data_IF_465668152511
#
_entry.id   IF_465668152511
#
_cell.length_a   1.000
_cell.length_b   1.000
_cell.length_c   1.000
_cell.angle_alpha   90.00
_cell.angle_beta   90.00
_cell.angle_gamma   90.00
#
_symmetry.space_group_name_H-M   'P 1'
#
loop_
_entity.id
_entity.type
_entity.pdbx_description
1 polymer ?
#
# COMPACT_ATOMS: atom_id res chain seq x y z
N UNK A 1 8.21 -20.60 9.18
CA UNK A 1 9.20 -21.07 8.18
C UNK A 1 9.62 -19.77 8.49
N UNK A 2 10.46 -19.13 8.62
CA UNK A 2 11.22 -17.56 8.95
C UNK A 2 11.69 -17.40 7.62
N UNK A 3 11.60 -16.60 6.45
CA UNK A 3 11.73 -16.18 5.41
C UNK A 3 12.68 -14.88 5.43
N UNK A 4 14.38 -15.08 4.96
CA UNK A 4 15.31 -13.76 4.78
C UNK A 4 14.81 -13.26 3.64
N UNK A 5 14.12 -12.28 4.23
CA UNK A 5 13.89 -11.01 3.30
C UNK A 5 15.22 -10.48 2.38
N UNK A 6 16.42 -10.87 2.74
CA UNK A 6 17.45 -10.08 2.04
C UNK A 6 17.92 -11.14 1.17
N UNK A 7 17.97 -12.21 1.70
CA UNK A 7 18.70 -13.36 0.43
C UNK A 7 16.81 -13.53 -0.91
N UNK A 8 16.15 -13.76 -0.21
CA UNK A 8 14.75 -12.77 -1.40
C UNK A 8 14.94 -12.20 -2.53
N UNK A 9 15.53 -11.01 -1.82
CA UNK A 9 15.64 -9.80 -2.62
C UNK A 9 16.48 -10.05 -3.55
N UNK A 10 18.05 -10.44 -2.92
CA UNK A 10 18.87 -10.96 -3.96
C UNK A 10 18.43 -12.03 -4.98
N UNK A 11 17.75 -13.10 -4.48
CA UNK A 11 17.10 -13.99 -5.74
C UNK A 11 16.47 -13.26 -6.78
N UNK A 12 15.81 -12.54 -6.41
CA UNK A 12 14.83 -11.55 -7.46
C UNK A 12 15.80 -10.75 -7.85
N UNK A 13 16.60 -10.15 -7.58
CA UNK A 13 17.48 -8.85 -8.27
C UNK A 13 18.37 -9.80 -9.33
N UNK A 14 18.53 -11.07 -9.13
CA UNK A 14 19.72 -11.68 -9.83
C UNK A 14 19.09 -12.26 -11.05
N UNK A 15 18.36 -13.23 -10.40
CA UNK A 15 16.85 -14.02 -11.50
C UNK A 15 16.25 -13.94 -12.66
N UNK A 16 15.76 -12.70 -11.50
CA UNK A 16 13.92 -11.84 -12.09
C UNK A 16 14.20 -10.41 -12.70
N UNK A 17 15.43 -9.68 -12.15
CA UNK A 17 15.88 -7.88 -12.57
C UNK A 17 14.50 -7.07 -12.99
N UNK A 18 13.84 -7.41 -12.12
CA UNK A 18 12.66 -6.90 -11.87
C UNK A 18 13.14 -4.75 -12.53
N UNK A 19 12.09 -4.25 -13.36
CA UNK A 19 12.02 -2.95 -13.33
C UNK A 19 12.26 -1.54 -12.34
N UNK A 20 12.46 -2.28 -10.74
CA UNK A 20 12.25 -1.61 -9.87
C UNK A 20 12.74 -2.49 -9.05
N UNK A 21 13.65 -2.01 -7.48
CA UNK A 21 13.90 -2.80 -6.47
C UNK A 21 12.02 -3.61 -5.86
N UNK A 22 12.19 -4.33 -5.64
CA UNK A 22 11.27 -5.50 -4.33
C UNK A 22 10.54 -4.46 -3.19
N UNK A 23 9.70 -4.62 -3.41
CA UNK A 23 9.03 -3.94 -1.98
C UNK A 23 8.39 -4.86 -0.72
N UNK A 24 8.65 -4.64 0.14
CA UNK A 24 8.37 -5.07 1.20
C UNK A 24 7.09 -4.17 1.71
N UNK A 25 5.58 -4.97 2.41
CA UNK A 25 4.80 -4.55 3.16
C UNK A 25 4.56 -5.04 4.04
N UNK A 26 3.96 -4.49 5.36
CA UNK A 26 3.30 -5.42 6.53
C UNK A 26 2.26 -4.25 7.04
N UNK A 27 1.70 -4.93 7.81
CA UNK A 27 0.70 -4.28 9.03
C UNK A 27 1.80 -3.86 9.88
N UNK A 28 1.00 -2.83 10.30
CA UNK A 28 1.25 -2.40 11.73
C UNK A 28 0.00 -1.96 12.68
N UNK A 29 0.66 -2.61 14.26
CA UNK A 29 -0.08 -2.33 15.18
C UNK A 29 -0.61 -1.04 15.26
N UNK A 30 -1.65 -1.18 16.07
CA UNK A 30 -1.89 0.04 17.28
C UNK A 30 -0.83 0.52 17.99
N UNK A 31 -0.27 1.75 18.08
CA UNK A 31 0.87 2.24 18.86
C UNK A 31 1.95 1.43 19.07
N UNK A 32 2.30 0.86 17.71
CA UNK A 32 3.80 0.72 17.44
C UNK A 32 4.30 1.82 17.01
N UNK A 33 6.02 1.81 17.05
CA UNK A 33 6.69 2.93 16.81
C UNK A 33 7.42 2.76 15.35
N UNK A 34 6.54 3.61 14.65
CA UNK A 34 7.09 3.39 13.13
C UNK A 34 8.55 4.27 13.02
N UNK A 35 9.24 4.06 11.76
CA UNK A 35 10.29 4.23 11.41
C UNK A 35 9.94 6.02 11.39
N UNK A 36 11.21 6.82 11.82
CA UNK A 36 11.60 8.48 11.21
C UNK A 36 11.45 8.98 9.69
N UNK A 37 12.08 7.81 9.06
CA UNK A 37 12.19 8.53 7.61
C UNK A 37 10.75 7.82 6.77
N UNK A 38 9.59 7.91 7.69
CA UNK A 38 8.82 7.46 7.24
C UNK A 38 7.79 8.65 6.49
N UNK A 39 7.39 8.19 5.28
CA UNK A 39 5.86 9.04 4.69
C UNK A 39 5.02 8.86 5.03
N UNK A 40 3.68 9.80 5.35
CA UNK A 40 2.05 9.69 5.11
C UNK A 40 1.66 10.38 4.23
N UNK A 41 1.24 9.87 3.17
CA UNK A 41 0.52 11.36 2.63
C UNK A 41 -0.32 12.48 2.81
N UNK A 42 -1.43 12.20 3.78
CA UNK A 42 -2.08 12.99 4.10
C UNK A 42 -1.29 14.09 4.93
N UNK A 43 -0.79 13.53 6.01
CA UNK A 43 0.02 14.56 6.90
C UNK A 43 1.22 15.26 6.24
N UNK A 44 2.14 14.44 5.82
CA UNK A 44 3.05 14.89 4.74
C UNK A 44 3.20 15.79 4.09
N UNK A 45 2.10 15.52 3.01
CA UNK A 45 1.93 15.74 1.23
C UNK A 45 0.68 16.28 0.98
N UNK A 46 -0.16 16.70 2.41
CA UNK A 46 -1.40 16.96 2.29
C UNK A 46 -2.54 16.62 1.46
N UNK A 47 -2.29 15.69 0.57
CA UNK A 47 -2.97 14.90 -0.24
C UNK A 47 -3.62 13.32 0.25
N UNK A 48 -4.21 12.75 -0.22
CA UNK A 48 -5.04 11.67 -0.20
C UNK A 48 -4.69 10.99 -1.49
N UNK A 49 -4.10 9.13 -1.20
CA UNK A 49 -3.87 8.36 -2.52
C UNK A 49 -4.18 7.24 -2.26
N UNK A 50 -4.57 6.22 -3.40
CA UNK A 50 -4.68 5.12 -3.82
C UNK A 50 -3.81 4.76 -3.43
N UNK A 51 -3.78 3.28 -2.91
CA UNK A 51 -2.79 2.09 -2.15
C UNK A 51 -1.78 1.81 -3.28
N UNK A 52 -2.15 1.21 -4.40
CA UNK A 52 -1.50 1.08 -6.12
C UNK A 52 -0.46 2.51 -5.62
N UNK A 53 -0.43 3.94 -6.04
CA UNK A 53 -0.43 5.25 -5.89
C UNK A 53 1.12 5.03 -4.58
N UNK A 54 0.60 4.72 -3.32
CA UNK A 54 1.40 4.80 -2.60
C UNK A 54 2.48 3.43 -2.31
N UNK A 55 2.01 2.23 -3.12
CA UNK A 55 3.30 1.24 -3.75
C UNK A 55 3.96 1.85 -5.02
N UNK A 56 3.77 2.81 -5.50
CA UNK A 56 4.34 3.31 -6.97
C UNK A 56 5.12 4.50 -5.65
N UNK A 57 4.85 4.99 -5.31
CA UNK A 57 6.05 6.12 -4.74
C UNK A 57 6.98 5.23 -3.60
N UNK A 58 6.43 4.25 -3.30
CA UNK A 58 7.63 3.33 -2.78
C UNK A 58 8.76 2.98 -3.51
N UNK A 59 8.01 2.30 -4.87
CA UNK A 59 8.55 1.24 -6.11
C UNK A 59 9.73 2.60 -6.61
N UNK A 60 9.09 3.89 -6.44
CA UNK A 60 9.83 4.90 -7.71
C UNK A 60 10.30 6.00 -7.11
N UNK A 61 10.40 6.12 -6.28
CA UNK A 61 11.26 7.17 -5.06
C UNK A 61 12.04 6.65 -3.96
N UNK A 62 12.06 5.40 -4.00
CA UNK A 62 12.67 4.58 -1.85
C UNK A 62 12.11 5.29 -1.22
N UNK A 63 10.64 6.11 -1.12
CA UNK A 63 10.21 5.89 0.26
C UNK A 63 9.35 5.10 0.97
N UNK A 64 10.02 5.20 1.90
CA UNK A 64 8.96 4.64 3.35
C UNK A 64 7.70 4.82 3.67
N UNK A 65 6.62 4.37 3.12
CA UNK A 65 5.76 5.27 3.34
C UNK A 65 4.29 3.98 4.25
N UNK A 66 3.46 4.69 5.12
CA UNK A 66 2.44 4.80 5.85
C UNK A 66 0.98 5.26 5.25
N UNK A 67 0.06 4.31 4.81
CA UNK A 67 -1.39 4.67 4.80
C UNK A 67 -1.72 4.38 5.83
N UNK A 68 -2.91 4.99 6.60
CA UNK A 68 -4.06 4.49 7.07
C UNK A 68 -5.19 5.38 6.21
N UNK A 69 -6.47 5.29 7.20
CA UNK A 69 -8.07 5.43 6.61
C UNK A 69 -7.49 6.89 6.41
N UNK A 70 -6.99 7.90 6.84
CA UNK A 70 -7.16 9.25 6.58
C UNK A 70 -5.76 9.54 5.44
N UNK A 71 -4.96 8.86 4.89
CA UNK A 71 -4.02 8.81 3.59
C UNK A 71 -5.07 8.52 2.09
N UNK A 72 -5.91 7.05 2.52
CA UNK A 72 -6.43 6.53 1.52
C UNK A 72 -7.74 6.79 0.95
N UNK A 73 -8.02 7.18 -0.16
CA UNK A 73 -8.95 7.96 -1.38
C UNK A 73 -9.87 7.03 -1.84
N UNK A 74 -9.02 5.68 -2.17
CA UNK A 74 -9.39 4.47 -2.97
C UNK A 74 -10.83 3.80 -2.21
N UNK A 75 -11.83 4.50 -2.41
CA UNK A 75 -13.36 3.56 -1.54
C UNK A 75 -12.57 2.33 -1.07
N UNK A 76 -12.53 0.93 -2.51
CA UNK A 76 -12.18 -0.27 -2.56
C UNK A 76 -11.39 -0.77 -1.32
N UNK A 77 -9.95 0.17 -1.68
CA UNK A 77 -9.03 -0.59 -0.41
C UNK A 77 -9.51 0.02 0.77
N UNK A 78 -10.20 1.13 1.11
CA UNK A 78 -10.64 1.48 2.57
C UNK A 78 -11.20 0.28 2.98
N UNK A 79 -12.64 -0.24 2.18
CA UNK A 79 -13.32 -1.56 2.77
C UNK A 79 -12.18 -2.50 2.73
N UNK A 80 -11.09 -2.97 1.95
CA UNK A 80 -10.45 -3.81 2.12
C UNK A 80 -9.75 -4.09 3.21
N UNK A 81 -9.34 -3.41 3.61
CA UNK A 81 -8.73 -2.40 4.81
C UNK A 81 -8.78 -2.75 6.02
N UNK A 82 -10.75 -2.96 6.40
CA UNK A 82 -11.36 -2.43 7.46
C UNK A 82 -11.41 -1.20 8.07
N UNK A 83 -10.66 -0.38 7.03
CA UNK A 83 -10.94 1.21 7.69
C UNK A 83 -12.81 1.43 7.62
N UNK A 84 -13.55 0.97 6.34
CA UNK A 84 -14.56 1.56 6.35
C UNK A 84 -15.42 0.29 5.78
N UNK A 85 -16.68 0.23 5.83
CA UNK A 85 -17.85 -0.87 5.97
C UNK A 85 -18.10 -0.56 4.73
N UNK A 86 -18.16 -1.98 4.45
CA UNK A 86 -18.60 -2.29 2.96
C UNK A 86 -20.73 -2.07 2.77
N UNK A 87 -20.53 -0.90 1.36
CA UNK A 87 -22.13 -0.94 1.47
C UNK A 87 -22.54 -2.19 0.66
N UNK A 88 -23.40 -1.82 0.86
CA UNK A 88 -24.76 -3.16 -0.24
C UNK A 88 -24.08 -3.12 -1.91
N UNK A 89 -23.93 -1.96 -2.13
CA UNK A 89 -23.60 -1.91 -3.72
C UNK A 89 -21.94 -2.63 -3.82
N UNK A 90 -20.75 -2.76 -3.05
CA UNK A 90 -19.94 -3.80 -2.52
C UNK A 90 -20.28 -4.63 -2.99
N UNK A 91 -21.26 -5.33 -1.88
CA UNK A 91 -20.98 -6.73 -1.44
C UNK A 91 -21.94 -7.27 -2.95
N UNK A 92 -22.78 -6.37 -3.77
CA UNK A 92 -23.24 -6.81 -4.90
C UNK A 92 -22.27 -7.03 -5.59
N UNK A 93 -20.93 -7.09 -5.68
CA UNK A 93 -19.62 -6.88 -6.82
C UNK A 93 -19.96 -5.77 -7.35
N UNK A 94 -20.54 -4.59 -7.07
CA UNK A 94 -20.16 -3.56 -7.90
C UNK A 94 -19.45 -2.62 -8.00
N UNK A 95 -18.10 -2.86 -7.24
CA UNK A 95 -17.32 -1.73 -7.03
C UNK A 95 -16.59 -0.98 -8.26
N UNK A 96 -16.60 -1.74 -9.46
CA UNK A 96 -15.80 -1.45 -10.32
C UNK A 96 -17.18 -1.04 -11.61
N UNK A 97 -18.33 -1.56 -11.24
CA UNK A 97 -19.40 -1.45 -12.33
C UNK A 97 -19.77 0.42 -13.27
N UNK A 98 -18.98 0.25 -14.28
CA UNK A 98 -19.03 1.43 -14.92
C UNK A 98 -17.72 1.81 -14.84
N UNK A 99 -16.70 2.24 -14.26
CA UNK A 99 -15.42 2.73 -14.69
C UNK A 99 -14.97 2.32 -15.55
N UNK A 100 -14.87 1.45 -16.43
CA UNK A 100 -14.13 1.17 -17.89
C UNK A 100 -15.20 1.44 -19.05
N UNK A 101 -16.44 1.61 -18.67
CA UNK A 101 -17.09 1.93 -20.11
C UNK A 101 -17.44 3.62 -20.56
#
# INVERSE_FOLDING_TARGET
MEVDLSKFNDALTEHVRLDSFPVAVRMVKPGEQLPERLKRPAQDLKIKVATCQAIAMARRYGWVVAVGDEDISCPMTAVVFGFRKASDFYMKGKACAGMYT
#
